data_IF_613183379033
#
_entry.id   IF_613183379033
#
_cell.length_a   1.000
_cell.length_b   1.000
_cell.length_c   1.000
_cell.angle_alpha   90.00
_cell.angle_beta   90.00
_cell.angle_gamma   90.00
#
_symmetry.space_group_name_H-M   'P 1'
#
loop_
_entity.id
_entity.type
_entity.pdbx_description
1 polymer ?
#
# COMPACT_ATOMS: atom_id res chain seq x y z
N UNK A 1 -26.84 6.02 37.07
CA UNK A 1 -26.89 4.74 36.24
C UNK A 1 -25.33 3.71 36.41
N UNK A 2 -26.02 2.87 37.53
CA UNK A 2 -24.42 2.04 37.87
C UNK A 2 -23.54 1.70 36.80
N UNK A 3 -22.57 2.14 36.19
CA UNK A 3 -21.41 1.94 35.56
C UNK A 3 -21.21 0.37 35.84
N UNK A 4 -22.23 -0.02 35.04
CA UNK A 4 -21.55 -1.80 34.64
C UNK A 4 -20.03 -2.19 34.45
N UNK A 5 -19.37 -1.67 34.78
CA UNK A 5 -17.39 -2.23 34.71
C UNK A 5 -17.46 -2.13 33.10
N UNK A 6 -18.56 -2.36 32.02
CA UNK A 6 -17.97 -2.70 30.54
C UNK A 6 -18.02 -1.27 29.90
N UNK A 7 -17.10 -1.33 29.20
CA UNK A 7 -17.00 0.07 28.39
C UNK A 7 -17.47 0.19 27.24
N UNK A 8 -17.77 -0.89 26.26
CA UNK A 8 -17.97 -1.19 24.79
C UNK A 8 -19.63 -1.94 24.69
N UNK A 9 -20.67 -1.20 23.67
CA UNK A 9 -21.97 -1.49 23.49
C UNK A 9 -22.01 -2.06 21.89
N UNK A 10 -22.39 -3.00 21.74
CA UNK A 10 -23.03 -3.57 19.82
C UNK A 10 -23.61 -2.37 19.43
N UNK A 11 -23.25 -1.78 18.23
CA UNK A 11 -23.98 -0.53 17.27
C UNK A 11 -25.16 -1.59 17.40
N UNK A 12 -26.38 -0.19 16.78
CA UNK A 12 -27.56 -1.13 16.73
C UNK A 12 -28.01 -1.76 15.22
N UNK A 13 -26.64 -1.71 14.75
CA UNK A 13 -26.58 -2.33 13.59
C UNK A 13 -25.55 -3.42 13.10
N UNK A 14 -25.46 -4.16 12.92
CA UNK A 14 -24.45 -5.27 12.55
C UNK A 14 -23.13 -4.86 11.07
N UNK A 15 -22.79 -3.72 11.74
CA UNK A 15 -21.57 -2.80 10.67
C UNK A 15 -19.87 -4.05 11.18
N UNK A 16 -18.99 -3.21 10.52
CA UNK A 16 -18.00 -3.63 10.55
C UNK A 16 -17.55 -3.41 11.90
N UNK A 17 -17.92 -2.50 12.96
CA UNK A 17 -17.62 -2.56 14.27
C UNK A 17 -18.50 -3.56 15.39
N UNK A 18 -19.84 -4.32 14.94
CA UNK A 18 -20.35 -5.31 15.34
C UNK A 18 -19.61 -6.41 15.72
N UNK A 19 -18.76 -6.55 14.29
CA UNK A 19 -18.32 -7.77 14.49
C UNK A 19 -16.74 -7.70 14.21
N UNK A 20 -16.33 -6.44 15.10
CA UNK A 20 -15.23 -6.36 15.47
C UNK A 20 -15.44 -6.29 17.19
N UNK A 21 -16.22 -6.01 17.56
CA UNK A 21 -16.80 -5.84 19.57
C UNK A 21 -16.88 -7.83 19.83
N UNK A 22 -17.78 -8.18 18.93
CA UNK A 22 -17.95 -9.87 19.15
C UNK A 22 -17.26 -10.69 19.32
N UNK A 23 -16.03 -10.12 18.77
CA UNK A 23 -14.32 -11.26 18.82
C UNK A 23 -13.29 -10.67 19.26
N UNK A 24 -13.31 -9.51 20.07
CA UNK A 24 -12.67 -8.71 20.95
C UNK A 24 -12.66 -8.94 22.33
N UNK A 25 -14.21 -8.89 22.92
CA UNK A 25 -14.27 -8.48 24.03
C UNK A 25 -15.04 -9.73 25.21
N UNK A 26 -14.64 -10.18 25.93
CA UNK A 26 -14.89 -11.46 26.86
C UNK A 26 -16.60 -11.15 27.69
N UNK A 27 -17.28 -9.59 27.17
CA UNK A 27 -18.33 -9.44 27.60
C UNK A 27 -19.64 -10.17 26.62
N UNK A 28 -19.08 -10.78 25.47
CA UNK A 28 -19.97 -10.48 24.40
C UNK A 28 -20.07 -12.24 24.16
N UNK A 29 -19.40 -13.09 25.05
CA UNK A 29 -19.07 -14.54 24.96
C UNK A 29 -20.23 -15.15 25.28
N UNK A 30 -21.09 -15.03 26.36
CA UNK A 30 -22.21 -15.27 26.65
C UNK A 30 -23.02 -15.38 25.09
N UNK A 31 -23.03 -14.49 23.64
CA UNK A 31 -23.70 -14.43 23.37
C UNK A 31 -23.76 -15.39 22.07
N UNK A 32 -22.76 -16.29 21.88
CA UNK A 32 -22.34 -17.76 21.19
C UNK A 32 -22.66 -18.67 21.54
N UNK A 33 -23.89 -19.60 20.76
CA UNK A 33 -24.59 -20.66 20.46
C UNK A 33 -24.09 -21.85 21.43
N UNK A 34 -22.71 -22.22 21.53
CA UNK A 34 -22.72 -22.84 22.59
C UNK A 34 -21.91 -22.84 23.79
N UNK A 35 -22.50 -21.33 24.45
CA UNK A 35 -22.35 -20.58 25.63
C UNK A 35 -23.03 -21.72 26.44
N UNK A 36 -22.56 -22.32 27.86
CA UNK A 36 -23.86 -22.79 28.98
C UNK A 36 -24.14 -22.05 29.67
N UNK A 37 -25.54 -21.89 29.72
CA UNK A 37 -26.09 -20.95 30.59
C UNK A 37 -26.08 -21.06 32.07
N UNK A 38 -25.35 -22.48 32.48
CA UNK A 38 -25.56 -22.53 34.05
C UNK A 38 -24.37 -21.89 34.74
N UNK A 39 -23.28 -21.69 33.71
CA UNK A 39 -22.31 -20.79 34.30
C UNK A 39 -22.49 -19.48 34.51
N UNK A 40 -21.54 -19.12 35.46
CA UNK A 40 -21.39 -17.55 36.27
C UNK A 40 -20.76 -16.93 36.21
N UNK A 41 -19.24 -17.73 35.07
CA UNK A 41 -17.68 -17.01 35.29
C UNK A 41 -17.81 -16.47 33.91
N UNK A 42 -18.22 -15.75 33.11
CA UNK A 42 -18.32 -15.95 31.93
C UNK A 42 -17.07 -14.78 31.45
N UNK A 43 -16.65 -14.79 32.49
CA UNK A 43 -15.32 -13.18 32.24
C UNK A 43 -14.06 -14.52 32.06
N UNK A 44 -13.94 -15.47 32.30
CA UNK A 44 -13.13 -16.05 32.62
C UNK A 44 -13.59 -17.48 31.55
N UNK A 45 -14.63 -18.34 31.87
CA UNK A 45 -14.92 -19.34 30.92
C UNK A 45 -15.18 -18.79 29.55
N UNK A 46 -14.70 -18.95 28.35
CA UNK A 46 -14.86 -18.51 27.48
C UNK A 46 -15.74 -20.05 26.43
N UNK A 47 -16.48 -19.73 25.65
CA UNK A 47 -17.52 -20.83 24.11
C UNK A 47 -16.11 -21.19 23.50
N UNK A 48 -16.33 -22.61 23.36
CA UNK A 48 -15.25 -23.11 22.21
C UNK A 48 -15.36 -21.82 20.49
N UNK A 49 -17.03 -21.11 20.41
CA UNK A 49 -17.53 -20.76 19.01
C UNK A 49 -16.48 -19.13 19.27
N UNK A 50 -16.80 -18.47 20.36
CA UNK A 50 -16.42 -17.37 20.63
C UNK A 50 -14.38 -17.12 20.81
N UNK A 51 -14.19 -17.86 21.25
CA UNK A 51 -12.58 -18.45 20.99
C UNK A 51 -12.13 -18.32 19.76
N UNK A 52 -12.73 -19.49 18.89
CA UNK A 52 -12.37 -19.58 17.21
C UNK A 52 -12.59 -18.39 16.69
N UNK A 53 -13.80 -17.46 16.74
CA UNK A 53 -14.02 -16.38 16.14
C UNK A 53 -12.87 -15.41 16.67
N UNK A 54 -12.33 -15.33 17.76
CA UNK A 54 -11.98 -14.37 18.11
C UNK A 54 -10.16 -14.66 18.00
N UNK A 55 -9.89 -15.97 17.22
CA UNK A 55 -8.55 -16.16 16.76
C UNK A 55 -8.23 -16.05 15.07
N UNK A 56 -9.86 -16.09 14.71
CA UNK A 56 -9.82 -15.46 13.11
C UNK A 56 -9.72 -14.38 13.02
N UNK A 57 -10.25 -13.35 13.65
CA UNK A 57 -10.07 -12.05 13.90
C UNK A 57 -8.87 -11.54 14.73
N UNK A 58 -8.17 -12.41 15.36
CA UNK A 58 -7.04 -11.81 15.14
C UNK A 58 -5.41 -11.71 14.33
N UNK A 59 -5.74 -13.73 13.68
CA UNK A 59 -4.97 -13.56 12.27
C UNK A 59 -5.39 -12.94 11.24
N UNK A 60 -7.04 -12.39 10.78
CA UNK A 60 -6.92 -11.09 10.09
C UNK A 60 -6.45 -9.68 10.64
N UNK A 61 -6.70 -8.98 11.69
CA UNK A 61 -5.63 -8.30 12.06
C UNK A 61 -4.10 -8.46 11.75
N UNK A 62 -3.77 -9.82 11.74
CA UNK A 62 -2.66 -9.32 11.61
C UNK A 62 -1.88 -9.47 10.21
N UNK A 63 -2.60 -10.25 9.47
CA UNK A 63 -2.46 -9.50 8.18
C UNK A 63 -3.01 -8.34 7.70
N UNK A 64 -3.96 -8.17 8.02
CA UNK A 64 -4.31 -6.66 7.60
C UNK A 64 -3.21 -5.38 7.83
N UNK A 65 -1.96 -5.62 9.18
CA UNK A 65 -0.88 -4.82 9.55
C UNK A 65 0.13 -5.14 8.63
N UNK A 66 0.45 -6.54 7.96
CA UNK A 66 0.88 -6.89 6.72
C UNK A 66 0.76 -6.19 5.94
N UNK A 67 -0.37 -6.28 5.43
CA UNK A 67 -0.95 -5.91 3.86
C UNK A 67 -0.67 -4.29 4.10
N UNK A 68 -0.70 -3.42 4.67
CA UNK A 68 -0.81 -2.05 5.33
C UNK A 68 0.58 -1.35 4.99
N UNK A 69 1.76 -2.31 5.71
CA UNK A 69 3.12 -2.43 5.53
C UNK A 69 3.35 -2.26 4.18
N UNK A 70 3.73 -3.06 3.61
CA UNK A 70 3.63 -3.62 2.43
C UNK A 70 3.24 -2.73 1.70
N UNK A 71 2.39 -2.23 1.45
CA UNK A 71 1.41 -1.07 0.83
C UNK A 71 1.68 0.35 0.40
N UNK A 72 2.77 0.54 1.83
CA UNK A 72 3.36 1.73 2.38
C UNK A 72 4.24 1.63 2.10
N UNK A 73 5.23 0.46 1.58
CA UNK A 73 6.40 0.28 1.02
C UNK A 73 6.70 0.29 -0.58
N UNK A 74 5.23 -0.23 -1.40
CA UNK A 74 5.28 -0.34 -2.63
C UNK A 74 4.95 1.75 -2.81
N UNK A 75 4.30 2.19 -2.30
CA UNK A 75 4.40 3.51 -2.19
C UNK A 75 5.68 4.49 -2.20
N UNK A 76 6.50 4.09 -1.06
CA UNK A 76 7.78 4.99 -1.00
C UNK A 76 8.82 4.10 -1.99
N UNK A 77 8.35 2.81 -2.58
CA UNK A 77 9.47 2.12 -3.62
C UNK A 77 9.03 2.98 -5.03
N UNK A 78 8.36 3.09 -5.28
CA UNK A 78 7.41 3.80 -6.77
C UNK A 78 8.13 5.44 -6.82
N UNK A 79 8.14 6.16 -5.29
CA UNK A 79 8.46 7.36 -5.41
C UNK A 79 10.10 7.47 -5.63
N UNK A 80 10.46 7.13 -4.75
CA UNK A 80 12.06 6.66 -5.09
C UNK A 80 12.66 6.89 -6.18
N UNK A 81 11.82 5.92 -7.17
CA UNK A 81 12.38 5.40 -8.55
C UNK A 81 11.61 6.17 -9.25
N UNK A 82 10.72 7.37 -9.12
CA UNK A 82 10.41 8.07 -9.90
C UNK A 82 11.39 9.22 -9.86
N UNK A 83 11.87 9.37 -8.64
CA UNK A 83 13.28 10.23 -8.91
C UNK A 83 14.41 9.91 -9.51
N UNK A 84 14.72 8.66 -9.60
CA UNK A 84 15.89 8.00 -9.54
C UNK A 84 15.33 7.99 -11.33
N UNK A 85 14.86 7.60 -11.96
CA UNK A 85 14.31 8.00 -13.37
C UNK A 85 14.21 8.98 -13.50
N UNK A 86 14.02 9.76 -13.19
CA UNK A 86 13.56 11.46 -13.61
C UNK A 86 15.46 11.83 -13.85
N UNK A 87 16.63 12.20 -12.59
CA UNK A 87 17.78 12.08 -12.64
C UNK A 87 18.74 11.00 -13.83
N UNK A 88 18.22 10.16 -13.61
CA UNK A 88 18.76 8.81 -14.82
C UNK A 88 17.88 9.70 -16.25
N UNK A 89 17.32 9.85 -16.59
CA UNK A 89 17.07 10.29 -18.12
C UNK A 89 17.82 11.86 -17.93
N UNK A 90 17.59 12.62 -17.29
CA UNK A 90 18.30 14.13 -17.04
C UNK A 90 19.73 13.70 -17.05
N UNK A 91 20.51 12.67 -16.56
CA UNK A 91 22.04 12.50 -17.11
C UNK A 91 22.04 12.07 -18.23
N UNK A 92 21.23 10.80 -18.81
CA UNK A 92 21.48 10.41 -20.14
C UNK A 92 21.16 11.42 -20.87
N UNK A 93 20.57 11.94 -21.15
CA UNK A 93 20.00 13.09 -21.98
C UNK A 93 21.43 14.37 -21.93
N UNK A 94 22.07 14.83 -20.69
CA UNK A 94 23.42 15.36 -21.06
C UNK A 94 24.37 14.76 -21.65
N UNK A 95 24.45 13.23 -20.95
CA UNK A 95 25.50 12.25 -21.83
C UNK A 95 25.72 12.05 -23.36
N UNK A 96 24.76 12.08 -24.27
CA UNK A 96 24.25 11.54 -25.41
C UNK A 96 23.96 12.85 -26.02
N UNK A 97 24.61 13.68 -26.35
CA UNK A 97 24.31 14.62 -27.77
C UNK A 97 24.56 14.28 -29.06
N UNK A 98 23.25 14.74 -29.74
CA UNK A 98 23.07 14.48 -31.17
C UNK A 98 23.07 15.83 -32.02
N UNK A 99 24.18 16.32 -32.64
CA UNK A 99 23.68 17.75 -33.47
C UNK A 99 23.88 17.29 -35.00
N UNK A 100 22.68 17.65 -35.57
CA UNK A 100 22.18 17.95 -36.74
C UNK A 100 22.43 19.12 -37.71
N UNK A 101 23.21 19.02 -38.52
CA UNK A 101 23.42 20.29 -39.39
C UNK A 101 23.22 20.57 -40.50
N UNK A 102 23.29 21.53 -41.36
CA UNK A 102 22.56 21.66 -43.15
C UNK A 102 23.66 22.30 -43.51
N UNK A 103 24.88 21.61 -44.08
CA UNK A 103 26.54 22.72 -44.12
C UNK A 103 25.75 22.81 -45.81
N UNK A 104 25.47 24.21 -46.09
CA UNK A 104 25.46 24.74 -47.41
C UNK A 104 26.88 24.40 -48.06
N UNK A 105 27.44 24.02 -49.13
CA UNK A 105 28.98 23.87 -49.89
C UNK A 105 28.77 24.07 -51.22
N UNK A 106 29.41 25.13 -51.73
CA UNK A 106 29.57 25.64 -52.66
C UNK A 106 30.42 24.54 -53.86
N UNK A 107 29.65 24.14 -54.85
CA UNK A 107 30.77 23.35 -55.60
C UNK A 107 31.69 24.51 -56.54
N UNK A 108 32.40 23.27 -57.63
CA UNK A 108 33.40 24.30 -58.82
C UNK A 108 32.70 24.70 -59.99
N UNK A 109 31.10 24.60 -59.75
CA UNK A 109 30.46 25.73 -60.62
C UNK A 109 29.53 26.54 -60.12
N UNK A 110 29.62 26.56 -59.26
CA UNK A 110 28.29 27.81 -58.18
C UNK A 110 27.27 27.65 -57.67
N UNK A 111 26.94 25.94 -57.89
CA UNK A 111 25.71 25.57 -57.57
C UNK A 111 25.62 25.18 -55.91
N UNK A 112 25.22 25.66 -54.90
CA UNK A 112 25.00 25.92 -53.59
C UNK A 112 24.23 24.41 -53.15
N UNK A 113 24.67 23.13 -52.81
CA UNK A 113 24.34 22.12 -52.26
C UNK A 113 23.97 22.04 -51.10
N UNK A 114 22.82 21.48 -50.14
CA UNK A 114 22.51 21.52 -48.82
C UNK A 114 22.92 20.22 -48.35
N UNK A 115 24.20 19.79 -47.73
CA UNK A 115 24.26 18.60 -46.91
C UNK A 115 23.96 18.18 -45.54
N UNK A 116 23.41 17.54 -45.39
CA UNK A 116 22.98 16.93 -44.04
C UNK A 116 23.70 16.27 -43.61
N UNK A 117 24.69 16.96 -42.06
CA UNK A 117 25.71 16.28 -40.96
C UNK A 117 25.38 16.17 -39.92
N UNK A 118 25.86 14.69 -39.29
CA UNK A 118 24.98 14.31 -37.80
C UNK A 118 26.44 14.62 -37.16
N UNK A 119 26.23 14.67 -35.87
CA UNK A 119 27.46 14.55 -35.39
C UNK A 119 26.90 13.78 -34.22
N UNK A 120 27.37 12.83 -33.58
CA UNK A 120 27.18 12.43 -32.19
C UNK A 120 28.59 12.50 -31.26
N UNK A 121 27.82 12.74 -30.51
CA UNK A 121 29.05 13.17 -29.14
C UNK A 121 28.65 12.19 -27.30
N UNK A 122 29.44 11.40 -27.04
CA UNK A 122 28.97 10.65 -25.74
C UNK A 122 30.07 11.50 -25.08
N UNK A 123 30.01 11.58 -23.67
CA UNK A 123 30.58 12.22 -22.35
C UNK A 123 30.24 11.68 -21.40
N UNK A 124 31.53 10.82 -20.99
CA UNK A 124 31.21 9.92 -19.75
C UNK A 124 32.46 10.44 -18.88
#
# INVERSE_FOLDING_TARGET
>A
IASTGFSHRLPRRPDQQYYELIGKYLQYNVGWVDWDPARTDYLVSVSARFREYRDMRGRANDLYMVARTATSMIVVNHLLSMVDAALGARTFNESVRVETHLRPTIRSLGFVEFVPTTSLSISF
#
